data_IF_098881392062
#
_entry.id   IF_098881392062
#
_cell.length_a   1.000
_cell.length_b   1.000
_cell.length_c   1.000
_cell.angle_alpha   90.00
_cell.angle_beta   90.00
_cell.angle_gamma   90.00
#
_symmetry.space_group_name_H-M   'P 1'
#
loop_
_entity.id
_entity.type
_entity.pdbx_description
1 polymer ?
#
# COMPACT_ATOMS: atom_id res chain seq x y z
N UNK A 1 -10.92 28.11 -12.42
CA UNK A 1 -12.03 27.25 -13.11
C UNK A 1 -12.03 26.20 -12.25
N UNK A 2 -12.84 25.92 -11.00
CA UNK A 2 -12.87 24.85 -10.04
C UNK A 2 -13.75 24.21 -10.58
N UNK A 3 -12.99 22.75 -10.48
CA UNK A 3 -13.69 21.67 -11.50
C UNK A 3 -14.37 21.09 -10.18
N UNK A 4 -15.80 20.34 -9.85
CA UNK A 4 -15.89 20.25 -8.88
C UNK A 4 -15.60 18.75 -8.01
N UNK A 5 -14.86 18.49 -9.11
CA UNK A 5 -15.00 16.72 -8.80
C UNK A 5 -13.04 17.44 -8.03
N UNK A 6 -12.07 17.65 -8.24
CA UNK A 6 -11.04 18.67 -7.36
C UNK A 6 -11.61 19.56 -6.36
N UNK A 7 -12.08 19.12 -6.20
CA UNK A 7 -12.52 20.06 -4.63
C UNK A 7 -13.29 18.57 -3.76
N UNK A 8 -13.36 17.87 -4.51
CA UNK A 8 -13.96 16.11 -3.65
C UNK A 8 -12.26 15.41 -3.53
N UNK A 9 -11.37 15.55 -4.17
CA UNK A 9 -10.29 15.15 -4.20
C UNK A 9 -9.32 15.91 -4.14
N UNK A 10 -9.11 16.54 -3.89
CA UNK A 10 -8.06 17.72 -3.02
C UNK A 10 -9.11 18.81 -2.42
N UNK A 11 -7.97 19.77 -1.84
CA UNK A 11 -8.95 21.11 -1.02
C UNK A 11 -7.74 22.36 -1.23
N UNK A 12 -8.33 23.28 -1.75
CA UNK A 12 -6.88 24.75 -1.95
C UNK A 12 -8.26 25.98 -1.50
N UNK A 13 -8.00 26.88 -0.96
CA UNK A 13 -8.50 27.82 -0.37
C UNK A 13 -8.17 28.62 -2.14
N UNK A 14 -8.89 29.96 -2.00
CA UNK A 14 -9.73 30.61 -3.13
C UNK A 14 -8.52 31.41 -3.76
N UNK A 15 -7.32 31.53 -3.34
CA UNK A 15 -6.30 32.31 -4.23
C UNK A 15 -5.98 30.41 -4.44
N UNK A 16 -5.31 29.36 -4.08
CA UNK A 16 -4.84 28.35 -4.64
C UNK A 16 -3.30 28.02 -3.91
N UNK A 17 -3.03 28.72 -2.92
CA UNK A 17 -1.61 29.05 -1.81
C UNK A 17 -1.52 28.44 -1.00
N UNK A 18 -2.88 27.41 -0.54
CA UNK A 18 -2.25 26.76 0.96
C UNK A 18 -3.74 25.38 0.37
N UNK A 19 -3.56 24.62 0.43
CA UNK A 19 -4.27 23.15 0.32
C UNK A 19 -3.89 22.28 1.09
N UNK A 20 -4.87 21.02 0.52
CA UNK A 20 -4.21 19.64 0.90
C UNK A 20 -4.77 19.05 -0.16
N UNK A 21 -3.58 18.26 -0.58
CA UNK A 21 -3.28 17.08 -1.98
C UNK A 21 -4.22 16.14 -1.37
N UNK A 22 -4.41 15.04 -2.16
CA UNK A 22 -4.82 13.37 -1.95
C UNK A 22 -4.83 13.40 -0.67
N UNK A 23 -3.24 13.22 -0.48
CA UNK A 23 -2.44 12.24 0.89
C UNK A 23 -2.88 13.20 1.78
N UNK A 24 -2.97 14.33 1.63
CA UNK A 24 -3.48 14.88 3.16
C UNK A 24 -5.00 15.01 3.33
N UNK A 25 -6.11 14.83 2.01
CA UNK A 25 -6.94 14.36 2.13
C UNK A 25 -7.40 13.15 3.17
N UNK A 26 -7.00 12.31 2.40
CA UNK A 26 -6.51 10.98 3.52
C UNK A 26 -6.62 11.52 4.98
N UNK A 27 -5.75 12.76 5.52
CA UNK A 27 -5.72 12.25 7.04
C UNK A 27 -6.37 13.29 7.67
N UNK A 28 -7.90 13.82 7.34
CA UNK A 28 -8.30 15.13 7.72
C UNK A 28 -9.27 14.19 8.97
N UNK A 29 -9.35 14.62 10.05
CA UNK A 29 -9.72 14.12 11.62
C UNK A 29 -11.13 14.11 11.52
N UNK A 30 -11.75 15.22 10.79
CA UNK A 30 -13.11 15.88 10.36
C UNK A 30 -13.69 15.78 9.14
N UNK A 31 -14.55 14.66 8.89
CA UNK A 31 -14.94 14.03 7.96
C UNK A 31 -16.26 14.25 7.26
N UNK A 32 -16.73 15.32 6.22
CA UNK A 32 -17.70 15.77 6.48
C UNK A 32 -18.58 14.75 5.49
N UNK A 33 -19.73 14.82 6.19
CA UNK A 33 -21.04 13.62 5.44
C UNK A 33 -21.05 14.36 4.02
N UNK A 34 -21.31 15.08 4.01
CA UNK A 34 -21.99 15.70 2.26
C UNK A 34 -20.65 15.43 1.57
N UNK A 35 -19.56 15.87 1.33
CA UNK A 35 -18.21 15.07 0.78
C UNK A 35 -17.90 13.48 0.49
N UNK A 36 -18.51 12.75 1.81
CA UNK A 36 -18.50 11.71 1.60
C UNK A 36 -19.79 10.33 0.37
N UNK A 37 -20.69 11.33 0.73
CA UNK A 37 -21.80 11.17 -0.74
C UNK A 37 -21.60 11.69 -1.71
N UNK A 38 -20.94 13.08 -2.15
CA UNK A 38 -20.32 13.09 -3.31
C UNK A 38 -19.03 11.99 -3.82
N UNK A 39 -18.39 11.92 -2.89
CA UNK A 39 -17.03 10.52 -3.31
C UNK A 39 -17.39 9.39 -3.73
N UNK A 40 -18.78 8.84 -3.06
CA UNK A 40 -19.34 7.53 -3.28
C UNK A 40 -20.02 7.91 -5.01
N UNK A 41 -20.65 8.54 -5.19
CA UNK A 41 -20.88 8.73 -6.64
C UNK A 41 -19.63 8.88 -7.71
N UNK A 42 -18.10 9.16 -7.00
CA UNK A 42 -17.19 8.98 -7.93
C UNK A 42 -17.11 7.87 -8.08
N UNK A 43 -17.19 7.15 -7.01
CA UNK A 43 -16.67 5.04 -8.02
C UNK A 43 -17.38 5.23 -8.87
N UNK A 44 -18.37 5.29 -9.04
CA UNK A 44 -19.00 4.96 -10.51
C UNK A 44 -18.87 6.21 -11.86
N UNK A 45 -17.50 6.32 -11.40
CA UNK A 45 -17.15 7.85 -12.52
C UNK A 45 -16.78 7.05 -13.94
N UNK A 46 -17.00 7.16 -15.51
CA UNK A 46 -16.37 6.53 -16.34
C UNK A 46 -14.47 6.45 -16.77
N UNK A 47 -14.24 7.61 -15.56
CA UNK A 47 -12.58 7.71 -15.71
C UNK A 47 -12.46 7.07 -14.55
N UNK A 48 -11.50 5.45 -14.63
CA UNK A 48 -11.38 4.87 -13.32
C UNK A 48 -10.02 5.47 -12.67
N UNK A 49 -9.48 6.38 -13.31
CA UNK A 49 -8.16 6.55 -12.12
C UNK A 49 -9.04 7.43 -11.61
N UNK A 50 -10.18 8.60 -11.52
CA UNK A 50 -11.23 9.35 -10.37
C UNK A 50 -11.74 8.55 -9.59
N UNK A 51 -12.26 7.52 -9.90
CA UNK A 51 -12.86 6.11 -9.19
C UNK A 51 -11.77 5.59 -8.68
N UNK A 52 -10.65 5.55 -8.81
CA UNK A 52 -8.95 5.10 -7.95
C UNK A 52 -9.17 5.85 -6.78
N UNK A 53 -9.25 7.14 -7.01
CA UNK A 53 -8.62 8.48 -5.99
C UNK A 53 -9.39 8.61 -5.08
N UNK A 54 -11.22 8.43 -5.48
CA UNK A 54 -12.15 8.63 -4.59
C UNK A 54 -11.89 7.04 -3.89
N UNK A 55 -11.80 6.52 -3.98
CA UNK A 55 -11.40 4.97 -3.45
C UNK A 55 -10.19 4.87 -2.37
N UNK A 56 -9.57 5.54 -2.76
CA UNK A 56 -8.43 5.95 -1.50
C UNK A 56 -8.96 6.84 -0.36
N UNK A 57 -9.30 7.79 -0.81
CA UNK A 57 -9.68 8.79 0.35
C UNK A 57 -11.19 7.34 1.38
N UNK A 58 -11.55 6.95 0.48
CA UNK A 58 -13.14 6.38 1.32
C UNK A 58 -12.70 5.52 2.21
N UNK A 59 -11.19 4.33 1.45
CA UNK A 59 -10.59 3.19 2.57
C UNK A 59 -9.97 3.92 3.19
N UNK A 60 -9.18 4.89 3.31
CA UNK A 60 -8.80 6.16 4.58
C UNK A 60 -9.69 6.25 5.72
N UNK A 61 -10.57 6.89 5.20
CA UNK A 61 -11.86 6.77 6.18
C UNK A 61 -12.46 5.87 6.59
N UNK A 62 -12.05 5.04 6.40
CA UNK A 62 -12.82 3.35 6.70
C UNK A 62 -14.39 3.30 6.61
N UNK A 63 -14.87 3.60 5.19
CA UNK A 63 -16.15 4.03 4.61
C UNK A 63 -16.41 2.82 3.91
N UNK A 64 -17.23 2.18 4.53
CA UNK A 64 -17.38 0.67 3.78
C UNK A 64 -17.94 0.86 2.32
N UNK A 65 -18.18 1.67 1.50
CA UNK A 65 -18.10 1.67 -0.21
C UNK A 65 -16.80 1.96 -0.85
N UNK A 66 -15.77 2.23 -0.21
CA UNK A 66 -14.30 2.13 -0.67
C UNK A 66 -13.90 0.65 -0.48
N UNK A 67 -14.32 -0.32 0.25
CA UNK A 67 -13.89 -1.34 0.71
C UNK A 67 -14.23 -2.27 -0.57
N UNK A 68 -15.93 -1.80 -0.73
CA UNK A 68 -16.38 -2.95 -2.11
C UNK A 68 -15.98 -2.45 -3.02
N UNK A 69 -15.59 -0.82 -3.26
CA UNK A 69 -14.59 -0.51 -4.29
C UNK A 69 -13.00 -1.32 -4.71
N UNK A 70 -12.43 -1.53 -4.01
CA UNK A 70 -11.43 -2.31 -3.73
C UNK A 70 -11.08 -3.55 -3.75
N UNK A 71 -12.86 -4.75 -3.75
CA UNK A 71 -12.97 -5.61 -3.73
C UNK A 71 -13.07 -5.97 -5.39
N UNK A 72 -13.77 -4.90 -5.99
CA UNK A 72 -14.34 -4.77 -7.50
C UNK A 72 -12.91 -4.51 -8.25
N UNK A 73 -11.69 -3.87 -7.91
CA UNK A 73 -10.91 -2.98 -8.08
C UNK A 73 -9.28 -4.67 -8.65
N UNK A 74 -9.65 -5.53 -7.53
CA UNK A 74 -9.00 -6.64 -7.32
C UNK A 74 -9.85 -7.83 -8.32
N UNK A 75 -10.85 -7.86 -8.19
CA UNK A 75 -11.90 -8.73 -8.89
C UNK A 75 -11.87 -8.63 -10.34
N UNK A 76 -11.73 -7.49 -11.09
CA UNK A 76 -11.72 -7.03 -12.21
C UNK A 76 -10.52 -6.68 -13.19
N UNK A 77 -9.24 -6.97 -12.00
CA UNK A 77 -7.99 -6.42 -12.06
C UNK A 77 -7.63 -4.93 -12.90
N UNK A 78 -8.04 -4.18 -12.05
CA UNK A 78 -8.09 -2.74 -12.69
C UNK A 78 -6.60 -2.13 -13.06
N UNK A 79 -5.91 -3.01 -12.35
CA UNK A 79 -3.95 -2.70 -12.54
C UNK A 79 -3.30 -3.60 -14.11
N UNK A 80 -4.20 -3.96 -14.34
CA UNK A 80 -4.01 -4.81 -15.80
C UNK A 80 -4.55 -3.71 -16.87
N UNK A 81 -5.35 -2.95 -16.72
CA UNK A 81 -5.94 -2.27 -17.61
C UNK A 81 -5.70 -0.78 -18.05
N UNK A 82 -4.83 -0.12 -17.10
CA UNK A 82 -4.29 1.13 -17.09
C UNK A 82 -3.44 1.57 -15.57
N UNK A 83 -1.98 2.81 -15.89
CA UNK A 83 -1.65 2.26 -15.29
C UNK A 83 -2.17 3.83 -13.82
N UNK A 84 -2.36 3.82 -12.86
CA UNK A 84 -2.58 4.53 -11.47
C UNK A 84 -1.89 5.31 -11.01
N UNK A 85 -0.63 4.50 -10.08
CA UNK A 85 0.74 4.89 -9.53
C UNK A 85 1.55 4.63 -10.28
N UNK A 86 2.10 5.10 -11.94
CA UNK A 86 3.24 4.78 -12.17
C UNK A 86 4.47 5.40 -11.63
N UNK A 87 5.65 4.55 -11.29
CA UNK A 87 6.67 4.89 -10.29
C UNK A 87 7.78 5.68 -11.54
N UNK A 88 8.22 6.89 -11.36
CA UNK A 88 8.69 7.76 -11.67
C UNK A 88 10.12 7.26 -12.62
N UNK A 89 10.72 5.72 -12.09
CA UNK A 89 12.00 5.50 -12.68
C UNK A 89 12.21 4.47 -13.15
N UNK A 90 11.01 3.47 -12.91
CA UNK A 90 10.60 2.09 -13.34
C UNK A 90 9.13 1.81 -13.66
N UNK A 91 9.23 1.67 -15.08
CA UNK A 91 8.43 0.69 -16.02
C UNK A 91 7.47 0.32 -14.92
N UNK A 92 6.65 0.51 -14.25
CA UNK A 92 5.82 -0.39 -13.07
C UNK A 92 4.74 0.41 -12.56
N UNK A 93 4.20 -0.32 -12.08
CA UNK A 93 2.72 0.32 -11.02
C UNK A 93 2.50 0.33 -9.65
N UNK A 94 3.19 1.13 -8.83
CA UNK A 94 2.68 1.01 -6.96
C UNK A 94 1.53 1.01 -6.80
N UNK A 95 0.44 1.17 -7.19
CA UNK A 95 -0.86 0.48 -6.97
C UNK A 95 -1.42 0.35 -5.16
N UNK A 96 -0.76 -1.20 -5.76
CA UNK A 96 -1.10 -1.67 -4.24
C UNK A 96 -0.62 -1.46 -2.99
N UNK A 97 0.88 -0.75 -3.65
CA UNK A 97 1.31 -0.40 -2.05
C UNK A 97 0.66 1.30 -2.04
N UNK A 98 0.39 1.85 -2.88
CA UNK A 98 -0.56 2.72 -2.77
C UNK A 98 -1.80 2.79 -1.50
N UNK A 99 -2.70 1.52 -1.94
CA UNK A 99 -3.87 1.13 -1.52
C UNK A 99 -2.80 0.76 0.04
N UNK A 100 -2.21 -0.01 0.16
CA UNK A 100 -2.07 -0.63 1.61
C UNK A 100 -1.71 0.82 2.63
N UNK A 101 -1.06 1.88 2.26
CA UNK A 101 -1.63 2.99 2.98
C UNK A 101 -2.49 3.21 3.21
N UNK A 102 -3.84 3.70 2.43
CA UNK A 102 -5.13 3.74 2.72
C UNK A 102 -5.35 3.09 3.27
N UNK A 103 -5.46 2.01 3.87
CA UNK A 103 -5.66 0.43 4.52
C UNK A 103 -4.31 1.23 5.35
N UNK A 104 -3.67 1.49 5.94
CA UNK A 104 -2.84 1.80 7.04
C UNK A 104 -3.88 2.94 7.83
N UNK A 105 -4.27 4.04 7.32
CA UNK A 105 -4.57 5.32 7.47
C UNK A 105 -5.85 4.83 8.35
N UNK A 106 -6.67 4.07 7.64
CA UNK A 106 -8.13 3.31 8.37
C UNK A 106 -7.71 2.68 9.78
N UNK A 107 -7.01 2.22 9.61
CA UNK A 107 -6.58 1.59 11.35
C UNK A 107 -6.80 2.63 12.06
N UNK A 108 -6.41 3.89 11.86
CA UNK A 108 -6.41 5.64 13.16
C UNK A 108 -7.79 5.41 12.65
N UNK A 109 -9.00 5.46 11.64
CA UNK A 109 -10.47 5.26 11.10
C UNK A 109 -11.34 4.33 12.23
N UNK A 110 -10.95 3.34 12.94
CA UNK A 110 -11.67 2.56 13.47
C UNK A 110 -11.34 1.03 12.42
N UNK A 111 -11.01 1.00 12.05
CA UNK A 111 -10.60 -0.48 11.18
C UNK A 111 -9.60 -1.62 12.08
N UNK A 112 -9.80 -2.62 12.74
CA UNK A 112 -9.25 -3.05 13.56
C UNK A 112 -8.07 -3.74 11.87
N UNK A 113 -6.78 -4.37 12.40
CA UNK A 113 -6.01 -4.81 11.57
C UNK A 113 -6.36 -6.39 11.20
N UNK A 114 -7.22 -7.34 11.74
CA UNK A 114 -7.72 -8.45 11.67
C UNK A 114 -8.99 -8.49 10.29
N UNK A 115 -9.60 -7.17 10.25
CA UNK A 115 -10.52 -6.63 9.04
C UNK A 115 -9.60 -6.23 8.08
N UNK A 116 -8.26 -6.09 7.59
CA UNK A 116 -7.80 -5.54 6.65
C UNK A 116 -6.87 -7.04 6.22
N UNK A 117 -6.53 -8.09 7.23
CA UNK A 117 -5.68 -9.12 6.83
C UNK A 117 -6.39 -9.81 4.89
N UNK A 118 -7.71 -9.83 5.00
CA UNK A 118 -8.18 -10.27 3.17
C UNK A 118 -7.03 -9.36 2.57
N UNK A 119 -6.90 -8.23 2.36
CA UNK A 119 -6.25 -7.40 1.49
C UNK A 119 -4.90 -7.58 1.56
N UNK A 120 -4.53 -7.54 2.49
CA UNK A 120 -2.91 -7.47 2.86
C UNK A 120 -2.63 -8.90 2.68
N UNK A 121 -3.14 -10.50 2.93
CA UNK A 121 -2.75 -11.31 2.51
C UNK A 121 -2.67 -11.49 0.93
N UNK A 122 -3.86 -10.70 0.32
CA UNK A 122 -4.30 -10.56 -1.21
C UNK A 122 -2.80 -10.00 -1.30
N UNK A 123 -2.42 -8.93 -0.99
CA UNK A 123 -0.83 -7.91 -1.71
C UNK A 123 0.61 -8.62 -1.69
N UNK A 124 0.22 -9.86 -0.39
CA UNK A 124 1.69 -10.58 -0.34
C UNK A 124 1.55 -11.84 -1.31
N UNK A 125 0.38 -12.54 -1.64
CA UNK A 125 0.46 -13.12 -2.67
C UNK A 125 0.77 -12.86 -3.86
N UNK A 126 0.40 -11.43 -4.66
CA UNK A 126 1.02 -10.81 -5.40
C UNK A 126 2.36 -9.95 -5.37
N UNK A 127 2.45 -10.38 -4.28
CA UNK A 127 4.01 -9.58 -3.95
C UNK A 127 5.47 -10.00 -4.86
N UNK A 128 5.22 -11.07 -5.47
CA UNK A 128 6.49 -11.40 -6.21
C UNK A 128 6.34 -11.03 -7.83
N UNK A 129 4.57 -10.57 -8.24
CA UNK A 129 4.64 -10.10 -9.46
C UNK A 129 4.44 -8.82 -9.82
N UNK A 130 3.78 -8.13 -8.61
CA UNK A 130 3.30 -6.53 -8.70
C UNK A 130 4.85 -5.62 -8.00
N UNK A 131 4.80 -4.52 -8.07
CA UNK A 131 5.57 -3.93 -7.45
C UNK A 131 4.98 -2.66 -6.17
N UNK A 132 6.19 -2.74 -5.77
CA UNK A 132 6.04 -2.71 -4.35
C UNK A 132 6.56 -1.78 -3.56
N UNK A 133 6.88 -0.87 -3.00
CA UNK A 133 7.87 0.21 -2.65
C UNK A 133 8.19 0.27 -1.14
N UNK A 134 6.99 0.39 -0.07
CA UNK A 134 7.17 0.11 1.20
C UNK A 134 6.50 0.56 1.97
N UNK A 135 4.73 0.66 2.14
CA UNK A 135 3.55 0.99 2.96
C UNK A 135 3.40 -0.24 3.03
N UNK A 136 3.71 -1.61 2.39
CA UNK A 136 3.12 -2.91 2.64
C UNK A 136 4.14 -3.53 3.93
N UNK A 137 5.51 -2.98 3.61
CA UNK A 137 6.70 -3.17 4.34
C UNK A 137 5.85 -2.89 6.03
N UNK A 138 6.05 -1.27 5.89
CA UNK A 138 5.61 -0.54 6.99
C UNK A 138 4.13 -0.72 7.70
N UNK A 139 3.23 -1.14 7.17
CA UNK A 139 2.06 -2.09 7.45
C UNK A 139 2.47 -2.63 8.40
N UNK A 140 3.21 -4.27 7.64
CA UNK A 140 3.61 -5.23 8.39
C UNK A 140 4.14 -5.21 9.73
N UNK A 141 5.15 -4.36 9.56
CA UNK A 141 6.10 -3.58 10.92
C UNK A 141 5.55 -3.13 11.76
N UNK A 142 4.16 -2.61 11.74
CA UNK A 142 3.41 -1.32 12.66
C UNK A 142 2.28 -1.50 13.34
N UNK A 143 1.29 -2.96 12.09
CA UNK A 143 0.43 -3.73 12.96
C UNK A 143 0.80 -4.81 13.17
N UNK A 144 -0.04 -5.81 14.28
CA UNK A 144 0.01 -7.32 14.43
C UNK A 144 -0.08 -8.01 13.22
N UNK A 145 1.02 -8.42 12.50
CA UNK A 145 0.69 -9.03 11.47
C UNK A 145 1.02 -10.31 11.56
N UNK A 146 1.44 -10.97 12.54
CA UNK A 146 2.10 -12.53 13.10
C UNK A 146 1.44 -13.75 12.81
N UNK A 147 0.04 -13.55 12.52
CA UNK A 147 -0.91 -14.31 11.89
C UNK A 147 -0.32 -14.73 9.98
N UNK A 148 0.14 -13.67 9.45
CA UNK A 148 0.65 -13.31 7.74
C UNK A 148 2.09 -13.95 8.05
N UNK A 149 2.19 -14.44 9.08
CA UNK A 149 4.15 -14.66 8.85
C UNK A 149 4.54 -15.29 7.62
N UNK A 150 3.57 -16.60 7.60
CA UNK A 150 3.95 -17.36 6.64
C UNK A 150 3.62 -16.96 5.05
N UNK A 151 2.37 -16.12 4.88
CA UNK A 151 2.24 -15.69 3.94
C UNK A 151 3.54 -14.59 3.40
N UNK A 152 4.36 -13.58 3.78
CA UNK A 152 5.14 -13.06 3.88
C UNK A 152 6.47 -13.23 3.64
N UNK A 153 6.73 -15.06 4.06
CA UNK A 153 7.90 -16.04 3.60
C UNK A 153 7.44 -16.40 2.46
N UNK A 154 6.39 -16.81 2.09
CA UNK A 154 5.78 -17.26 0.35
C UNK A 154 6.05 -16.37 -0.66
N UNK A 155 5.98 -14.75 0.35
CA UNK A 155 6.03 -13.72 -0.43
C UNK A 155 7.07 -13.25 -1.30
N UNK A 156 8.41 -13.50 -0.05
CA UNK A 156 9.44 -13.30 -0.78
C UNK A 156 10.51 -14.40 -1.11
N UNK A 157 9.85 -15.80 -1.45
CA UNK A 157 10.16 -16.42 -2.03
C UNK A 157 9.68 -16.34 -3.76
N UNK A 158 8.10 -15.98 -3.87
CA UNK A 158 7.79 -15.22 -4.93
C UNK A 158 8.90 -14.16 -5.52
N UNK A 159 9.34 -12.89 -4.66
CA UNK A 159 9.67 -11.93 -5.45
C UNK A 159 11.14 -12.40 -5.66
N UNK A 160 11.89 -13.24 -4.87
CA UNK A 160 13.46 -13.92 -5.37
C UNK A 160 13.49 -14.80 -6.62
N UNK A 161 12.25 -15.49 -6.45
CA UNK A 161 11.87 -16.15 -8.03
C UNK A 161 12.24 -15.30 -9.31
N UNK A 162 10.95 -14.32 -9.45
CA UNK A 162 10.87 -13.14 -9.88
C UNK A 162 11.95 -12.45 -10.30
N UNK A 163 13.00 -12.76 -9.68
CA UNK A 163 14.38 -12.05 -9.50
C UNK A 163 14.23 -10.36 -9.45
N UNK A 164 13.01 -9.98 -8.04
CA UNK A 164 12.89 -8.98 -7.45
C UNK A 164 13.66 -8.88 -6.23
N UNK A 165 15.07 -8.73 -6.76
CA UNK A 165 15.94 -8.93 -4.77
C UNK A 165 15.12 -7.96 -4.38
N UNK A 166 15.47 -6.47 -4.68
CA UNK A 166 15.40 -5.74 -3.33
C UNK A 166 14.49 -5.55 -2.90
N UNK A 167 13.07 -5.93 -3.67
CA UNK A 167 11.89 -5.77 -2.89
C UNK A 167 11.54 -7.21 -1.91
N UNK A 168 11.94 -8.45 -2.55
CA UNK A 168 12.41 -9.22 -2.01
C UNK A 168 12.84 -9.15 -0.51
N UNK A 169 14.21 -8.24 -0.29
CA UNK A 169 14.43 -7.79 0.35
C UNK A 169 14.15 -7.03 1.77
N UNK A 170 12.75 -6.20 1.54
CA UNK A 170 11.73 -5.46 2.20
C UNK A 170 11.36 -5.90 3.12
N UNK A 171 10.93 -7.36 3.22
CA UNK A 171 10.24 -8.19 4.03
C UNK A 171 11.11 -8.97 4.82
N UNK A 172 12.40 -8.61 4.90
CA UNK A 172 13.11 -9.28 5.52
C UNK A 172 13.08 -8.78 7.17
N UNK A 173 13.50 -7.64 7.22
CA UNK A 173 12.95 -6.65 8.73
C UNK A 173 11.59 -7.35 9.35
N UNK A 174 10.35 -7.48 7.92
CA UNK A 174 9.48 -8.05 9.27
C UNK A 174 9.68 -9.41 9.35
N UNK A 175 9.95 -10.34 8.63
CA UNK A 175 10.40 -11.92 9.11
C UNK A 175 11.28 -11.63 10.31
N UNK A 176 11.54 -11.09 10.70
CA UNK A 176 13.20 -11.11 11.79
C UNK A 176 11.96 -10.33 13.20
N UNK A 177 11.11 -9.30 12.66
CA UNK A 177 10.18 -8.50 13.63
C UNK A 177 9.64 -9.78 14.46
N UNK A 178 8.82 -10.90 13.70
CA UNK A 178 8.33 -12.14 14.50
C UNK A 178 8.91 -12.86 14.77
N UNK A 179 10.02 -13.72 14.18
CA UNK A 179 10.81 -15.01 14.25
C UNK A 179 12.17 -14.36 14.18
N UNK A 180 12.79 -13.78 15.51
CA UNK A 180 14.40 -13.50 15.43
C UNK A 180 15.32 -14.92 15.14
N UNK A 181 15.15 -15.90 15.49
CA UNK A 181 15.59 -16.27 15.23
C UNK A 181 15.79 -17.02 13.57
N UNK A 182 15.30 -16.41 12.31
CA UNK A 182 15.38 -17.12 11.14
C UNK A 182 16.74 -15.68 10.68
N UNK A 183 17.10 -14.98 11.53
CA UNK A 183 17.81 -13.71 11.11
C UNK A 183 18.95 -14.30 10.53
N UNK A 184 20.03 -15.18 10.53
CA UNK A 184 21.02 -15.85 10.31
C UNK A 184 20.83 -16.24 8.60
N UNK A 185 19.55 -17.07 8.74
CA UNK A 185 18.81 -17.55 7.38
C UNK A 185 18.68 -16.57 6.50
N UNK A 186 17.90 -15.50 6.90
CA UNK A 186 17.42 -14.63 5.68
C UNK A 186 19.12 -14.07 5.70
N UNK A 187 19.89 -13.39 6.70
CA UNK A 187 20.69 -12.77 6.35
C UNK A 187 21.97 -13.36 5.19
N UNK A 188 22.54 -14.57 5.43
CA UNK A 188 23.16 -15.25 4.43
C UNK A 188 22.50 -15.19 3.18
N UNK A 189 20.85 -15.44 2.93
CA UNK A 189 20.18 -15.31 1.73
C UNK A 189 20.74 -14.21 0.93
N UNK A 190 20.41 -12.94 1.59
CA UNK A 190 19.97 -11.25 1.01
C UNK A 190 21.36 -11.07 0.95
N UNK A 191 22.72 -11.37 1.99
CA UNK A 191 23.99 -10.86 1.83
C UNK A 191 24.59 -11.38 0.34
N UNK A 192 24.42 -12.66 -0.06
CA UNK A 192 24.59 -13.12 -1.26
C UNK A 192 24.20 -12.23 -2.70
N UNK A 193 23.17 -11.54 -2.46
CA UNK A 193 22.19 -11.29 -3.28
C UNK A 193 23.29 -9.21 -3.88
N UNK A 194 23.54 -8.95 -2.52
CA UNK A 194 24.21 -7.62 -2.87
C UNK A 194 24.89 -6.89 -3.86
N UNK A 195 25.22 -7.82 -4.63
CA UNK A 195 26.16 -7.49 -6.26
C UNK A 195 24.78 -7.49 -7.17
N UNK A 196 23.99 -7.80 -6.86
CA UNK A 196 22.94 -7.70 -7.80
C UNK A 196 21.97 -6.66 -7.24
N UNK A 197 21.69 -6.41 -6.25
CA UNK A 197 21.41 -4.69 -5.57
C UNK A 197 22.11 -4.20 -4.20
N UNK A 198 22.40 -3.27 -4.17
CA UNK A 198 22.94 -2.62 -3.32
C UNK A 198 22.62 -1.46 -2.57
N UNK A 199 20.94 -1.67 -2.28
CA UNK A 199 20.16 -1.46 -1.52
C UNK A 199 19.32 -2.72 -0.81
N UNK A 200 19.51 -3.86 -1.06
CA UNK A 200 19.46 -4.86 -0.21
C UNK A 200 20.25 -4.19 1.41
N UNK A 201 21.44 -3.67 1.14
CA UNK A 201 22.28 -3.78 2.48
C UNK A 201 21.46 -2.78 3.64
N UNK A 202 20.48 -2.30 3.02
CA UNK A 202 19.79 -1.01 3.99
C UNK A 202 18.86 -1.91 4.63
N UNK A 203 17.90 -3.01 4.41
CA UNK A 203 16.91 -3.82 4.66
C UNK A 203 17.77 -4.97 6.05
N UNK A 204 19.04 -5.33 5.44
CA UNK A 204 20.02 -6.18 6.34
C UNK A 204 19.98 -5.09 7.86
N UNK A 205 20.63 -4.04 7.67
CA UNK A 205 21.02 -3.26 8.67
C UNK A 205 19.65 -2.99 9.64
N UNK A 206 18.65 -2.51 8.81
CA UNK A 206 17.37 -2.55 9.59
C UNK A 206 16.77 -3.71 10.24
N UNK A 207 17.00 -5.27 9.57
CA UNK A 207 16.66 -5.92 10.54
C UNK A 207 17.48 -6.48 12.05
N UNK A 208 18.76 -6.35 11.75
CA UNK A 208 20.17 -6.22 12.43
C UNK A 208 19.39 -5.60 14.05
N UNK A 209 18.90 -4.24 13.79
CA UNK A 209 18.63 -3.71 14.82
C UNK A 209 17.17 -3.89 15.60
N UNK A 210 16.50 -5.68 15.23
CA UNK A 210 15.55 -6.16 15.68
C UNK A 210 15.95 -7.32 16.19
N UNK A 211 17.26 -7.83 16.45
CA UNK A 211 17.17 -8.52 17.19
C UNK A 211 18.02 -7.95 18.75
#
# INVERSE_FOLDING_TARGET
MNNPIHELLYHYNEEGNEGYDLSEVQLLENIDPDRVEKLKLLLHNDDLYIAYQAMLILLAWAIPEGFKQLDQFIAEKWDEKENFEPHRLHNEDNVYDVITNALYIATFNGKTEQELYPYIKHFLNIYGDKFFESNLKDFLLKKNCRPLLKETEQAIQAALENKRYYQASQLFPVIVHYDKDSFNKYKDIFSSLISEDSRIVYNIEEAEKSI
#
